data_IF_553749179881
#
_entry.id   IF_553749179881
#
_cell.length_a   1.000
_cell.length_b   1.000
_cell.length_c   1.000
_cell.angle_alpha   90.00
_cell.angle_beta   90.00
_cell.angle_gamma   90.00
#
_symmetry.space_group_name_H-M   'P 1'
#
loop_
_entity.id
_entity.type
_entity.pdbx_description
1 polymer ?
#
# COMPACT_ATOMS: atom_id res chain seq x y z
N UNK A 1 11.59 -1.44 3.25
CA UNK A 1 10.08 -1.43 3.75
C UNK A 1 9.32 -2.00 3.04
N UNK A 2 8.79 -3.09 3.39
CA UNK A 2 7.81 -4.03 2.93
C UNK A 2 6.18 -3.46 2.57
N UNK A 3 6.04 -2.35 2.74
CA UNK A 3 5.18 -1.56 2.30
C UNK A 3 5.86 -1.05 0.86
N UNK A 4 6.58 -0.29 0.81
CA UNK A 4 7.22 -0.16 -0.85
C UNK A 4 7.61 -1.00 -1.38
N UNK A 5 8.14 -2.21 -1.18
CA UNK A 5 8.25 -3.10 -1.75
C UNK A 5 7.16 -3.93 -2.91
N UNK A 6 5.98 -3.74 -1.50
CA UNK A 6 4.35 -4.35 -1.53
C UNK A 6 3.88 -3.44 -2.95
N UNK A 7 4.37 -1.74 -3.05
CA UNK A 7 3.43 -0.92 -4.01
C UNK A 7 4.38 -1.27 -5.07
N UNK A 8 5.93 -1.26 -5.38
CA UNK A 8 6.44 -1.37 -6.65
C UNK A 8 5.86 -3.20 -7.10
N UNK A 9 6.04 -4.15 -6.45
CA UNK A 9 5.23 -4.78 -6.43
C UNK A 9 3.96 -5.04 -7.68
N UNK A 10 3.16 -3.95 -6.35
CA UNK A 10 1.78 -3.81 -7.31
C UNK A 10 1.47 -2.81 -8.82
N UNK A 11 2.89 -2.05 -8.97
CA UNK A 11 3.15 -0.89 -9.69
C UNK A 11 3.11 -1.96 -10.94
N UNK A 12 3.99 -3.51 -11.00
CA UNK A 12 4.58 -3.80 -11.58
C UNK A 12 3.43 -4.79 -12.20
N UNK A 13 2.66 -4.84 -11.85
CA UNK A 13 1.70 -6.24 -11.72
C UNK A 13 1.05 -5.06 -12.93
N UNK A 14 0.24 -4.22 -12.21
CA UNK A 14 -0.79 -3.12 -12.88
C UNK A 14 -0.36 -2.36 -14.34
N UNK A 15 0.75 -1.87 -14.36
CA UNK A 15 1.52 -1.85 -16.02
C UNK A 15 2.25 -3.47 -16.74
N UNK A 16 1.97 -4.25 -16.39
CA UNK A 16 2.22 -5.41 -17.01
C UNK A 16 1.67 -5.81 -18.43
N UNK A 17 2.31 -5.93 -19.72
CA UNK A 17 1.19 -6.06 -20.74
C UNK A 17 -0.05 -7.65 -20.63
N UNK A 18 0.48 -8.32 -19.77
CA UNK A 18 0.02 -9.44 -19.40
C UNK A 18 -1.61 -9.52 -18.65
N UNK A 19 -1.61 -8.47 -18.78
CA UNK A 19 -2.20 -8.00 -17.23
C UNK A 19 -3.41 -6.85 -17.57
N UNK A 20 -2.88 -6.31 -18.67
CA UNK A 20 -3.87 -5.32 -19.19
C UNK A 20 -5.66 -5.20 -19.30
N UNK A 21 -6.22 -6.36 -19.45
CA UNK A 21 -7.87 -6.42 -19.80
C UNK A 21 -7.88 -7.61 -18.22
N UNK A 22 -7.21 -7.42 -17.30
CA UNK A 22 -7.83 -8.63 -16.26
C UNK A 22 -8.20 -7.98 -15.02
N UNK A 23 -9.50 -7.49 -14.34
CA UNK A 23 -9.12 -7.28 -13.38
C UNK A 23 -8.62 -7.46 -12.05
N UNK A 24 -8.19 -6.39 -11.19
CA UNK A 24 -7.51 -6.66 -10.27
C UNK A 24 -8.35 -6.53 -9.07
N UNK A 25 -8.34 -7.12 -7.81
CA UNK A 25 -9.01 -6.88 -6.82
C UNK A 25 -7.40 -6.86 -5.81
N UNK A 26 -7.94 -5.51 -5.11
CA UNK A 26 -6.54 -5.00 -4.06
C UNK A 26 -7.43 -5.61 -2.76
N UNK A 27 -6.65 -6.80 -1.64
CA UNK A 27 -6.80 -6.76 -0.75
C UNK A 27 -5.85 -6.13 0.56
N UNK A 28 -6.33 -5.01 1.20
CA UNK A 28 -5.88 -4.02 2.52
C UNK A 28 -6.13 -5.45 3.65
N UNK A 29 -4.82 -6.28 4.21
CA UNK A 29 -5.38 -7.11 5.38
C UNK A 29 -4.90 -6.11 6.16
N UNK A 30 -4.88 -6.89 7.04
CA UNK A 30 -4.52 -6.68 8.81
C UNK A 30 -5.03 -4.38 8.88
N UNK A 31 -6.15 -4.47 8.43
CA UNK A 31 -6.78 -3.56 9.12
C UNK A 31 -6.93 -3.09 10.67
N UNK A 32 -7.06 -4.22 11.09
CA UNK A 32 -7.10 -3.85 12.57
C UNK A 32 -5.35 -3.53 13.35
N UNK A 33 -4.49 -4.23 12.65
CA UNK A 33 -3.36 -4.17 13.34
C UNK A 33 -2.59 -2.71 12.89
N UNK A 34 -3.27 -2.50 11.47
CA UNK A 34 -2.88 -0.98 11.09
C UNK A 34 -3.42 0.14 12.22
N UNK A 35 -4.93 0.04 12.37
CA UNK A 35 -5.57 1.00 13.16
C UNK A 35 -4.77 0.96 14.81
N UNK A 36 -4.09 0.00 15.14
CA UNK A 36 -3.79 0.15 16.33
C UNK A 36 -1.96 0.68 16.67
N UNK A 37 -1.46 0.44 15.12
CA UNK A 37 -0.20 1.06 15.24
C UNK A 37 0.01 2.25 14.64
N UNK A 38 -1.15 2.88 13.94
CA UNK A 38 -0.95 4.31 13.45
C UNK A 38 -1.11 5.17 14.73
N UNK A 39 -1.38 5.10 16.00
CA UNK A 39 -1.22 5.66 17.15
C UNK A 39 0.01 6.00 17.80
N UNK A 40 1.06 4.75 17.35
CA UNK A 40 2.65 4.88 18.19
C UNK A 40 3.25 4.92 16.92
N UNK A 41 2.83 4.88 15.77
CA UNK A 41 4.06 5.08 14.37
C UNK A 41 3.37 5.86 13.76
N UNK A 42 3.52 7.31 13.22
CA UNK A 42 2.87 7.95 12.77
C UNK A 42 2.88 7.79 10.92
N UNK A 43 2.21 7.49 10.08
CA UNK A 43 2.52 7.18 8.69
C UNK A 43 3.39 8.47 8.21
N UNK A 44 3.21 9.21 8.22
CA UNK A 44 4.69 10.45 8.12
C UNK A 44 6.23 9.91 8.24
N UNK A 45 6.14 8.81 9.44
CA UNK A 45 7.44 8.88 9.01
C UNK A 45 8.30 7.74 8.01
N UNK A 46 6.62 7.09 7.21
CA UNK A 46 7.20 6.26 6.14
C UNK A 46 6.68 7.34 4.56
N UNK A 47 5.81 8.40 4.87
CA UNK A 47 5.28 9.05 3.74
C UNK A 47 5.10 10.23 4.35
N UNK A 48 6.18 11.42 4.21
CA UNK A 48 6.27 12.46 4.83
C UNK A 48 5.34 13.17 3.81
N UNK A 49 5.08 12.99 2.95
CA UNK A 49 3.83 13.80 2.39
C UNK A 49 2.31 13.78 2.73
N UNK A 50 2.18 12.65 3.62
CA UNK A 50 0.78 12.43 3.94
C UNK A 50 0.46 13.22 4.66
N UNK A 51 -0.74 13.94 4.75
CA UNK A 51 -1.19 15.23 5.45
C UNK A 51 -2.43 15.21 6.08
N UNK A 52 -2.74 13.93 6.22
CA UNK A 52 -3.49 13.19 7.52
C UNK A 52 -4.90 13.65 7.63
N UNK A 53 -5.66 14.07 6.05
CA UNK A 53 -6.88 15.42 5.77
C UNK A 53 -8.17 13.69 5.59
#
# INVERSE_FOLDING_TARGET
NRMHEALTLFEAICNSKWFVKTPIILFLNKVDLFREKITRSPLTQCFPEYEGR
#
